data_IF_385689130538
#
_entry.id   IF_385689130538
#
_cell.length_a   1.000
_cell.length_b   1.000
_cell.length_c   1.000
_cell.angle_alpha   90.00
_cell.angle_beta   90.00
_cell.angle_gamma   90.00
#
_symmetry.space_group_name_H-M   'P 1'
#
loop_
_entity.id
_entity.type
_entity.pdbx_description
1 polymer ?
#
# COMPACT_ATOMS: atom_id res chain seq x y z
N UNK A 1 -18.08 2.32 -22.09
CA UNK A 1 -17.48 3.53 -21.01
C UNK A 1 -16.91 2.85 -19.86
N UNK A 2 -15.72 2.72 -19.13
CA UNK A 2 -15.48 2.50 -18.32
C UNK A 2 -16.17 2.92 -17.23
N UNK A 3 -16.46 2.11 -16.19
CA UNK A 3 -17.41 2.70 -15.04
C UNK A 3 -16.12 2.84 -13.41
N UNK A 4 -16.16 3.96 -13.00
CA UNK A 4 -15.25 4.22 -11.94
C UNK A 4 -16.23 4.22 -10.47
N UNK A 5 -16.25 3.56 -9.33
CA UNK A 5 -16.71 3.37 -8.67
C UNK A 5 -15.85 3.56 -7.20
N UNK A 6 -16.84 4.49 -6.44
CA UNK A 6 -16.47 5.02 -4.70
C UNK A 6 -16.22 4.01 -4.16
N UNK A 7 -14.91 3.63 -2.86
CA UNK A 7 -14.85 2.63 -2.18
C UNK A 7 -14.52 3.71 -0.54
N UNK A 8 -14.59 2.33 0.19
CA UNK A 8 -13.73 3.16 1.45
C UNK A 8 -12.35 2.54 1.38
N UNK A 9 -11.36 3.38 1.97
CA UNK A 9 -10.00 3.33 1.40
C UNK A 9 -10.02 2.68 3.34
N UNK A 10 -8.89 2.19 3.27
CA UNK A 10 -8.16 1.91 4.66
C UNK A 10 -7.14 2.80 4.07
N UNK A 11 -6.56 4.07 5.12
CA UNK A 11 -5.56 5.23 4.83
C UNK A 11 -4.93 5.53 5.72
N UNK A 12 -3.41 6.07 6.03
CA UNK A 12 -3.43 6.54 7.52
C UNK A 12 -3.85 7.96 8.15
N UNK A 13 -3.93 8.08 8.88
CA UNK A 13 -4.48 9.24 9.41
C UNK A 13 -2.91 10.32 9.20
N UNK A 14 -3.66 11.35 9.10
CA UNK A 14 -2.87 12.77 8.75
C UNK A 14 -1.63 13.03 9.12
N UNK A 15 -1.77 12.96 10.65
CA UNK A 15 -0.31 12.87 11.47
C UNK A 15 0.69 11.27 11.77
N UNK A 16 0.32 10.66 10.76
CA UNK A 16 1.31 9.23 10.67
C UNK A 16 1.40 9.33 9.15
N UNK A 17 0.62 9.73 8.23
CA UNK A 17 1.09 9.92 6.57
C UNK A 17 2.67 9.78 6.24
N UNK A 18 3.01 10.40 6.77
CA UNK A 18 4.86 10.54 6.43
C UNK A 18 4.88 8.97 6.99
N UNK A 19 5.25 8.92 8.57
CA UNK A 19 5.55 7.64 8.77
C UNK A 19 4.94 6.16 8.25
N UNK A 20 4.32 6.23 7.58
CA UNK A 20 3.06 5.04 7.50
C UNK A 20 4.15 4.64 5.69
N UNK A 21 4.06 6.11 4.81
CA UNK A 21 5.15 5.79 3.65
C UNK A 21 5.81 4.92 3.62
N UNK A 22 5.33 4.33 2.71
CA UNK A 22 6.69 3.52 2.48
C UNK A 22 7.78 3.46 0.97
N UNK A 23 8.64 2.76 0.32
CA UNK A 23 9.02 2.27 -1.24
C UNK A 23 8.39 1.32 -1.38
N UNK A 24 8.51 0.83 -2.45
CA UNK A 24 7.67 -0.20 -3.00
C UNK A 24 8.43 -0.76 -2.61
N UNK A 25 7.90 -2.54 -2.54
CA UNK A 25 8.53 -3.99 -1.60
C UNK A 25 9.86 -4.44 -2.81
N UNK A 26 9.19 -4.39 -4.03
CA UNK A 26 10.36 -4.98 -5.07
C UNK A 26 11.72 -4.02 -5.12
N UNK A 27 12.17 -2.64 -5.19
CA UNK A 27 13.02 -2.06 -4.93
C UNK A 27 14.12 -2.66 -3.71
N UNK A 28 13.81 -3.31 -2.97
CA UNK A 28 14.56 -3.82 -1.86
C UNK A 28 14.60 -4.84 -1.08
N UNK A 29 15.80 -5.22 -0.51
CA UNK A 29 15.63 -6.61 0.00
C UNK A 29 15.04 -6.60 1.67
N UNK A 30 15.10 -7.90 2.38
CA UNK A 30 14.41 -7.56 3.72
C UNK A 30 15.47 -7.28 4.82
N UNK A 31 16.68 -7.18 4.48
CA UNK A 31 18.01 -6.40 4.97
C UNK A 31 17.76 -4.81 5.00
N UNK A 32 17.85 -4.60 3.58
CA UNK A 32 17.55 -3.44 3.39
C UNK A 32 16.32 -2.45 3.93
N UNK A 33 14.57 -3.60 4.03
CA UNK A 33 13.85 -3.08 4.57
C UNK A 33 13.88 -3.28 6.05
N UNK A 34 14.41 -4.01 6.90
CA UNK A 34 15.09 -3.67 8.54
C UNK A 34 15.70 -2.71 8.81
N UNK A 35 16.46 -2.12 8.19
CA UNK A 35 17.02 -1.00 8.34
C UNK A 35 16.32 0.32 8.32
N UNK A 36 15.41 0.35 6.90
CA UNK A 36 15.09 1.50 6.42
C UNK A 36 13.38 1.91 7.48
N UNK A 37 12.82 0.02 8.27
CA UNK A 37 11.65 0.54 9.62
C UNK A 37 12.59 0.81 10.52
N UNK A 38 13.65 0.92 10.68
CA UNK A 38 14.75 1.01 12.47
C UNK A 38 13.86 2.62 12.97
N UNK A 39 13.83 2.53 14.07
CA UNK A 39 12.97 3.58 15.11
C UNK A 39 11.37 4.00 14.41
N UNK A 40 10.99 3.46 13.40
CA UNK A 40 9.64 3.61 12.47
C UNK A 40 8.76 2.38 12.45
N UNK A 41 7.87 2.56 13.92
CA UNK A 41 7.01 1.22 14.29
C UNK A 41 5.61 1.22 13.34
N UNK A 42 5.73 2.57 12.32
CA UNK A 42 4.24 2.56 11.51
C UNK A 42 4.57 2.58 10.27
N UNK A 43 5.92 2.33 9.51
CA UNK A 43 6.41 1.83 7.98
C UNK A 43 5.39 0.93 7.48
N UNK A 44 5.29 1.12 6.30
CA UNK A 44 4.09 -0.04 5.93
C UNK A 44 4.71 -1.28 5.07
N UNK A 45 5.99 -1.13 5.47
CA UNK A 45 7.30 -2.11 4.97
C UNK A 45 6.69 -3.15 6.28
N UNK A 46 6.35 -3.09 7.58
CA UNK A 46 5.83 -3.93 8.75
C UNK A 46 5.07 -4.76 7.64
N UNK A 47 3.90 -4.44 7.17
CA UNK A 47 2.64 -5.12 6.54
C UNK A 47 3.14 -5.69 4.67
N UNK A 48 3.92 -5.03 4.01
CA UNK A 48 4.31 -5.15 2.54
C UNK A 48 5.60 -6.44 2.50
N UNK A 49 6.47 -6.59 3.67
CA UNK A 49 7.39 -7.12 3.75
C UNK A 49 7.41 -7.85 5.35
N UNK A 50 6.35 -8.18 5.76
CA UNK A 50 6.01 -8.40 6.96
C UNK A 50 7.34 -9.95 7.76
N UNK A 51 7.94 -10.33 6.74
CA UNK A 51 9.40 -11.08 7.01
C UNK A 51 10.42 -10.21 7.87
N UNK A 52 10.66 -9.27 8.03
CA UNK A 52 11.08 -8.39 8.33
C UNK A 52 11.16 -8.37 9.90
N UNK A 53 9.99 -8.67 10.29
CA UNK A 53 9.12 -9.01 12.20
C UNK A 53 10.11 -10.39 12.52
N UNK A 54 10.28 -11.25 11.57
CA UNK A 54 10.39 -12.67 12.07
C UNK A 54 12.02 -12.89 12.07
N UNK A 55 12.17 -14.29 12.36
CA UNK A 55 13.56 -14.49 12.14
C UNK A 55 14.51 -14.53 10.72
N UNK A 56 15.14 -14.28 10.46
CA UNK A 56 15.77 -14.31 9.27
C UNK A 56 16.00 -16.11 8.69
N UNK A 57 15.81 -16.67 9.12
CA UNK A 57 15.58 -18.33 9.14
C UNK A 57 13.96 -18.94 8.49
N UNK A 58 13.54 -17.88 8.74
CA UNK A 58 11.96 -17.69 8.02
C UNK A 58 12.07 -17.86 6.41
N UNK A 59 11.52 -18.57 6.13
CA UNK A 59 10.94 -18.75 4.73
C UNK A 59 10.07 -17.45 4.21
N UNK A 60 10.19 -16.85 3.24
CA UNK A 60 9.81 -15.10 2.79
C UNK A 60 8.08 -15.87 2.62
N UNK A 61 7.77 -16.82 1.58
CA UNK A 61 6.96 -17.49 1.37
C UNK A 61 6.08 -18.01 2.67
N UNK A 62 6.30 -18.12 3.87
CA UNK A 62 6.02 -18.85 5.07
C UNK A 62 4.58 -18.82 5.18
N UNK A 63 3.82 -19.34 5.38
CA UNK A 63 2.42 -19.20 6.24
C UNK A 63 2.48 -17.62 7.38
N UNK A 64 3.39 -18.06 8.10
CA UNK A 64 3.86 -17.23 9.32
C UNK A 64 4.40 -16.01 8.86
N UNK A 65 4.31 -15.82 7.70
CA UNK A 65 4.89 -14.09 7.07
C UNK A 65 3.44 -13.28 6.86
N UNK A 66 2.76 -13.82 6.42
CA UNK A 66 1.16 -13.64 5.90
C UNK A 66 0.24 -13.49 7.01
N UNK A 67 0.30 -14.26 8.35
CA UNK A 67 -0.03 -14.01 9.61
C UNK A 67 0.77 -12.61 10.20
N UNK A 68 2.11 -12.86 9.67
CA UNK A 68 2.75 -11.42 10.35
C UNK A 68 2.21 -10.01 9.61
N UNK A 69 1.98 -10.30 8.63
CA UNK A 69 1.40 -8.79 7.94
C UNK A 69 0.03 -8.86 7.77
N UNK A 70 -0.68 -9.41 8.66
CA UNK A 70 -1.88 -9.75 8.92
C UNK A 70 -2.42 -8.81 10.12
N UNK A 71 -1.19 -9.25 11.13
CA UNK A 71 -1.02 -8.87 12.43
C UNK A 71 -0.64 -7.24 12.68
N UNK A 72 0.56 -6.84 11.97
CA UNK A 72 0.87 -5.76 11.87
C UNK A 72 -0.66 -4.50 10.79
N UNK A 73 -0.84 -5.02 10.13
CA UNK A 73 -2.01 -4.38 9.28
C UNK A 73 -2.97 -3.82 10.34
N UNK A 74 -3.48 -5.09 11.36
CA UNK A 74 -4.66 -4.90 12.39
C UNK A 74 -4.04 -4.21 13.62
N UNK A 75 -2.54 -4.16 13.96
CA UNK A 75 -2.01 -3.17 14.88
C UNK A 75 -2.17 -2.06 14.22
N UNK A 76 -1.81 -1.39 13.51
CA UNK A 76 -1.97 -0.15 12.73
C UNK A 76 -3.70 0.56 12.86
N UNK A 77 -4.34 -0.51 12.54
CA UNK A 77 -5.80 -0.30 12.62
C UNK A 77 -6.13 0.18 14.07
N UNK A 78 -6.04 -0.49 14.57
CA UNK A 78 -6.18 -0.30 16.17
C UNK A 78 -5.61 0.40 16.86
N UNK A 79 -4.37 1.05 16.33
CA UNK A 79 -3.86 2.18 16.85
C UNK A 79 -4.15 3.56 16.53
N UNK A 80 -5.29 3.50 15.52
CA UNK A 80 -5.55 4.81 14.80
C UNK A 80 -4.31 4.96 14.05
N UNK A 81 -3.63 4.60 13.42
CA UNK A 81 -2.71 4.79 12.96
C UNK A 81 -3.40 4.94 10.86
N UNK A 82 -4.05 3.95 10.76
CA UNK A 82 -4.69 3.89 9.91
C UNK A 82 -6.39 3.86 9.94
N UNK A 83 -7.52 4.51 8.94
CA UNK A 83 -8.51 4.30 9.39
C UNK A 83 -9.21 4.10 8.14
N UNK A 84 -10.35 3.35 8.57
CA UNK A 84 -11.42 3.44 6.96
C UNK A 84 -11.92 4.37 6.97
N UNK A 85 -12.30 5.23 5.63
CA UNK A 85 -13.16 6.32 5.63
C UNK A 85 -14.88 5.32 5.77
N UNK A 86 -16.12 6.33 6.25
CA UNK A 86 -17.26 6.02 7.18
C UNK A 86 -17.98 5.63 5.78
N UNK A 87 -17.62 6.72 4.52
CA UNK A 87 -18.71 6.28 3.28
C UNK A 87 -17.91 6.21 1.86
N UNK A 88 -18.35 5.55 0.98
CA UNK A 88 -17.74 5.65 0.01
C UNK A 88 -17.31 7.07 -0.59
N UNK A 89 -15.90 7.12 -0.97
CA UNK A 89 -15.34 8.04 -2.01
C UNK A 89 -14.26 7.78 -3.04
N UNK A 90 -14.89 8.73 -3.95
CA UNK A 90 -13.03 8.94 -4.94
C UNK A 90 -12.15 9.95 -4.46
N UNK A 91 -11.06 9.29 -4.60
CA UNK A 91 -9.61 9.65 -3.80
C UNK A 91 -9.25 10.57 -4.86
N UNK A 92 -8.00 11.61 -4.49
CA UNK A 92 -7.21 12.28 -5.39
C UNK A 92 -5.90 11.81 -4.67
N UNK A 93 -5.07 11.60 -6.15
CA UNK A 93 -3.84 11.42 -5.92
C UNK A 93 -3.10 12.01 -6.89
N UNK A 94 -1.63 12.54 -6.07
CA UNK A 94 -1.26 13.40 -6.63
C UNK A 94 0.91 13.15 -6.71
N UNK A 95 1.11 12.83 -7.85
CA UNK A 95 2.82 12.61 -7.83
C UNK A 95 3.43 14.41 -8.26
N UNK A 96 4.68 14.70 -7.82
CA UNK A 96 5.43 15.56 -8.44
C UNK A 96 6.24 15.17 -8.57
N UNK A 97 7.12 14.91 -9.69
CA UNK A 97 8.57 14.14 -10.34
C UNK A 97 8.95 15.26 -11.24
N UNK A 98 10.51 16.22 -10.85
CA UNK A 98 10.89 16.59 -11.67
C UNK A 98 10.81 18.03 -12.16
N UNK A 99 9.57 18.67 -11.00
CA UNK A 99 9.05 20.00 -11.12
C UNK A 99 7.54 19.89 -12.24
N UNK A 100 6.97 18.15 -12.47
CA UNK A 100 5.74 18.39 -13.47
C UNK A 100 5.50 17.15 -12.44
N UNK A 101 4.02 17.96 -12.11
CA UNK A 101 2.63 17.23 -11.32
C UNK A 101 1.30 16.89 -12.35
N UNK A 102 1.56 15.58 -11.69
CA UNK A 102 0.27 14.62 -12.25
C UNK A 102 -0.62 14.45 -11.33
N UNK A 103 -2.10 14.58 -11.51
CA UNK A 103 -3.04 14.33 -10.61
C UNK A 103 -3.88 13.18 -11.16
N UNK A 104 -4.52 12.25 -10.18
CA UNK A 104 -5.57 11.32 -10.89
C UNK A 104 -6.08 10.94 -9.55
N UNK A 105 -7.49 10.11 -10.36
CA UNK A 105 -8.40 9.83 -9.37
C UNK A 105 -8.28 8.35 -9.17
N UNK A 106 -8.19 7.70 -7.66
CA UNK A 106 -8.23 6.74 -7.13
C UNK A 106 -9.36 6.33 -7.16
N UNK A 107 -10.29 4.84 -7.88
CA UNK A 107 -11.67 4.44 -7.50
C UNK A 107 -11.30 3.06 -7.79
N UNK A 108 -12.49 1.97 -7.56
CA UNK A 108 -12.81 0.71 -8.33
C UNK A 108 -13.35 1.13 -9.64
N UNK A 109 -12.74 -0.53 -10.50
CA UNK A 109 -13.42 -0.10 -12.11
C UNK A 109 -13.16 -1.74 -12.38
N UNK A 110 -14.25 -2.08 -13.00
CA UNK A 110 -14.01 -3.72 -13.21
C UNK A 110 -12.97 -3.96 -14.23
N UNK A 111 -12.68 -4.96 -13.37
CA UNK A 111 -11.47 -6.02 -14.68
C UNK A 111 -11.69 -6.47 -15.78
N UNK A 112 -13.13 -6.86 -15.85
CA UNK A 112 -13.25 -6.54 -17.41
C UNK A 112 -13.21 -5.49 -18.48
N UNK A 113 -13.15 -4.68 -17.85
CA UNK A 113 -13.09 -3.04 -18.67
C UNK A 113 -11.17 -3.45 -18.99
N UNK A 114 -10.66 -3.45 -18.20
CA UNK A 114 -9.08 -3.46 -18.23
C UNK A 114 -8.71 -4.45 -19.21
N UNK A 115 -9.39 -6.05 -19.05
CA UNK A 115 -9.03 -7.01 -20.32
C UNK A 115 -9.46 -6.52 -21.33
N UNK A 116 -10.63 -5.82 -21.86
CA UNK A 116 -11.37 -5.80 -22.68
C UNK A 116 -10.93 -4.30 -23.63
N UNK A 117 -9.94 -3.73 -23.11
CA UNK A 117 -9.33 -2.21 -23.51
C UNK A 117 -10.09 -1.43 -23.37
N UNK A 118 -10.71 -1.42 -22.49
CA UNK A 118 -11.82 -0.29 -22.92
C UNK A 118 -10.85 1.05 -21.24
N UNK A 119 -10.38 0.49 -20.62
CA UNK A 119 -9.52 0.96 -19.82
C UNK A 119 -7.88 1.14 -20.64
N UNK A 120 -7.40 2.20 -21.07
CA UNK A 120 -6.29 2.46 -21.64
C UNK A 120 -4.85 1.83 -20.75
N UNK A 121 -3.99 1.28 -21.36
CA UNK A 121 -2.71 0.71 -19.88
C UNK A 121 -1.64 1.75 -19.98
N UNK A 122 -1.42 2.67 -18.79
CA UNK A 122 -0.34 3.15 -18.88
C UNK A 122 1.44 2.78 -18.59
N UNK A 123 1.12 1.79 -18.09
CA UNK A 123 2.27 0.71 -17.63
C UNK A 123 2.05 -0.27 -18.37
N UNK A 124 2.96 -0.86 -18.89
CA UNK A 124 2.74 -2.69 -19.53
C UNK A 124 3.34 -3.70 -18.14
N UNK A 125 2.21 -3.81 -17.08
CA UNK A 125 2.28 -5.07 -16.15
C UNK A 125 2.10 -6.29 -17.57
N UNK A 126 3.18 -6.47 -17.42
CA UNK A 126 3.81 -7.91 -18.12
C UNK A 126 2.75 -9.42 -17.13
#
# INVERSE_FOLDING_TARGET
MAVLKAFRALRPTPEYASKVAALPYDVMNSDEARRMVFGNPYSFLHVDKAEIDLPKSVDIYDDRVYEKARENLSKLVSAEVMKQDEKPCLYIYEQTWRGRTQTGIVGCTAIDDYINDVIKKHEKTR
#
